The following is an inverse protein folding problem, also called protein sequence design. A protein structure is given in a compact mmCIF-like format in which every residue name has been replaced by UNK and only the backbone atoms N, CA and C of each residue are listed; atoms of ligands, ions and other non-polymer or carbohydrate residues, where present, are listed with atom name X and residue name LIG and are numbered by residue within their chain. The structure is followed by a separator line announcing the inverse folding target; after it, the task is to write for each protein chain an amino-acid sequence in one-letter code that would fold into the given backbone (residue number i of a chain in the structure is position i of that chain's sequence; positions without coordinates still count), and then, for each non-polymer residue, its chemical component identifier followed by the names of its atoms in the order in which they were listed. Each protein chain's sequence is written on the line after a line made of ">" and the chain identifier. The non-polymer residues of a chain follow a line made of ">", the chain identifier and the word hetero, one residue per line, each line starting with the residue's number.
data_IF_059157325127
#
_entry.id   IF_059157325127
#
_cell.length_a   1.000
_cell.length_b   1.000
_cell.length_c   1.000
_cell.angle_alpha   90.00
_cell.angle_beta   90.00
_cell.angle_gamma   90.00
#
_symmetry.space_group_name_H-M   'P 1'
#
loop_
_entity.id
_entity.type
_entity.pdbx_description
1 polymer ?
#
# COMPACT_ATOMS: atom_id res chain seq x y z
N UNK A 1 32.96 1.99 22.38
CA UNK A 1 32.63 1.05 21.19
C UNK A 1 31.57 2.00 19.94
N UNK A 2 32.37 2.00 19.02
CA UNK A 2 32.00 2.79 17.85
C UNK A 2 30.28 2.56 17.37
N UNK A 3 29.41 3.09 17.25
CA UNK A 3 28.25 2.94 16.69
C UNK A 3 28.14 2.96 15.10
N UNK A 4 27.92 2.00 14.73
CA UNK A 4 28.07 1.36 13.11
C UNK A 4 26.47 2.04 13.08
N UNK A 5 26.59 2.75 11.92
CA UNK A 5 24.82 3.09 11.21
C UNK A 5 25.47 2.22 9.90
N UNK A 6 24.33 1.12 9.79
CA UNK A 6 24.43 0.20 8.47
C UNK A 6 23.92 1.11 7.68
N UNK A 7 22.71 1.77 8.07
CA UNK A 7 22.23 2.74 7.05
C UNK A 7 22.03 4.40 7.36
N UNK A 8 22.04 4.99 5.98
CA UNK A 8 22.38 6.69 5.89
C UNK A 8 21.07 6.69 5.11
N UNK A 9 20.49 7.82 6.01
CA UNK A 9 19.19 8.22 4.84
C UNK A 9 19.73 9.23 4.11
N UNK A 10 18.52 9.04 2.78
CA UNK A 10 18.58 9.63 2.05
C UNK A 10 18.27 11.15 2.08
N UNK A 11 19.45 12.39 1.65
CA UNK A 11 19.64 13.52 2.52
C UNK A 11 18.05 14.44 2.08
N UNK A 12 17.61 14.21 0.76
CA UNK A 12 16.67 14.53 0.44
C UNK A 12 15.45 14.31 1.12
N UNK A 13 15.24 13.49 2.20
CA UNK A 13 13.91 13.04 2.72
C UNK A 13 12.95 14.63 2.91
N UNK A 14 11.66 14.14 3.05
CA UNK A 14 10.58 13.44 2.80
C UNK A 14 11.25 12.76 1.20
N UNK A 15 11.05 11.69 0.32
CA UNK A 15 10.62 11.71 -1.39
C UNK A 15 9.11 12.01 -1.50
N UNK A 16 8.48 12.12 -0.72
CA UNK A 16 6.92 12.31 -0.97
C UNK A 16 6.26 13.23 0.64
N UNK A 17 5.32 14.40 -0.06
CA UNK A 17 4.60 14.83 1.23
C UNK A 17 3.27 14.63 1.28
N UNK A 18 2.03 15.00 1.67
CA UNK A 18 0.76 15.12 1.34
C UNK A 18 0.51 16.50 0.72
N UNK A 19 1.66 17.43 0.23
CA UNK A 19 1.74 18.26 -0.96
C UNK A 19 1.62 17.66 -2.58
N UNK A 20 2.06 16.60 -2.35
CA UNK A 20 2.13 16.06 -3.89
C UNK A 20 1.35 15.24 -4.25
N UNK A 21 0.28 14.71 -2.67
CA UNK A 21 -0.91 14.42 -3.72
C UNK A 21 -2.01 15.05 -4.08
N UNK A 22 -2.28 14.86 -5.53
CA UNK A 22 -3.71 15.46 -5.75
C UNK A 22 -4.96 15.80 -5.75
N UNK A 23 -5.14 15.25 -4.48
CA UNK A 23 -6.08 15.49 -3.87
C UNK A 23 -6.20 15.57 -2.42
N UNK A 24 -6.96 15.99 -1.90
CA UNK A 24 -7.29 15.98 0.25
C UNK A 24 -7.26 14.85 0.47
N UNK A 25 -6.10 15.05 1.42
CA UNK A 25 -5.55 13.74 2.61
C UNK A 25 -4.83 14.85 3.37
N UNK A 26 -5.06 13.63 5.06
CA UNK A 26 -4.36 14.11 5.50
C UNK A 26 -2.81 13.59 5.42
N UNK A 27 -2.15 12.32 5.29
CA UNK A 27 -0.90 12.08 5.38
C UNK A 27 -0.87 11.15 4.24
N UNK A 28 0.68 10.70 3.71
CA UNK A 28 0.92 9.64 3.12
C UNK A 28 2.03 9.13 3.83
N UNK A 29 2.40 7.96 3.66
CA UNK A 29 2.96 7.12 4.19
C UNK A 29 2.68 5.63 4.02
N UNK A 30 3.90 4.75 4.75
CA UNK A 30 4.03 3.09 4.24
C UNK A 30 3.87 2.58 3.02
N UNK A 31 4.12 3.24 1.97
CA UNK A 31 4.33 2.22 0.62
C UNK A 31 4.79 0.97 0.44
N UNK A 32 3.83 0.19 0.08
CA UNK A 32 4.58 -0.86 -0.38
C UNK A 32 5.95 -0.34 -1.89
N UNK A 33 6.79 -1.06 -2.58
CA UNK A 33 7.65 -0.47 -3.56
C UNK A 33 8.11 -1.77 -4.68
N UNK A 34 7.49 -1.67 -5.53
CA UNK A 34 7.98 -2.79 -6.91
C UNK A 34 8.34 -2.02 -7.81
N UNK A 35 9.28 -3.19 -8.86
CA UNK A 35 9.63 -2.44 -10.29
C UNK A 35 8.22 -3.34 -10.42
N UNK A 36 7.87 -2.55 -11.95
CA UNK A 36 6.80 -2.80 -13.05
C UNK A 36 7.10 -1.96 -14.42
N UNK A 37 7.60 -3.23 -15.10
CA UNK A 37 8.17 -3.03 -16.44
C UNK A 37 9.20 -2.17 -16.06
N UNK A 38 9.67 -0.73 -17.03
CA UNK A 38 10.84 -0.05 -16.87
C UNK A 38 10.61 1.05 -15.54
N UNK A 39 9.61 0.87 -14.62
CA UNK A 39 9.29 2.13 -13.77
C UNK A 39 9.53 1.14 -12.24
N UNK A 40 9.63 2.48 -11.11
CA UNK A 40 9.60 2.24 -9.80
C UNK A 40 7.87 2.71 -9.61
N UNK A 41 7.48 1.41 -9.09
CA UNK A 41 5.99 2.17 -8.59
C UNK A 41 5.68 1.33 -7.09
N UNK A 42 5.10 2.68 -6.20
CA UNK A 42 4.79 2.49 -5.13
C UNK A 42 2.99 2.46 -5.20
N UNK A 43 2.74 1.32 -4.03
CA UNK A 43 1.67 1.59 -3.75
C UNK A 43 1.39 2.59 -2.37
N UNK A 44 1.23 3.75 -2.04
CA UNK A 44 1.09 4.51 -0.98
C UNK A 44 -0.14 4.09 -0.09
N UNK A 45 0.18 3.87 1.03
CA UNK A 45 -1.18 4.59 2.00
C UNK A 45 -1.50 5.93 2.27
N UNK A 46 -2.57 5.96 2.05
CA UNK A 46 -2.99 7.62 1.89
C UNK A 46 -4.29 7.26 2.98
N UNK A 47 -4.67 8.44 4.01
CA UNK A 47 -5.00 8.79 4.73
C UNK A 47 -6.18 9.90 4.44
N UNK A 48 -7.30 10.13 4.21
CA UNK A 48 -8.62 10.99 3.91
C UNK A 48 -8.23 11.63 4.98
N UNK A 49 -9.22 12.90 4.63
CA UNK A 49 -9.76 13.72 6.07
C UNK A 49 -10.55 13.38 6.71
N UNK A 50 -11.47 11.92 6.47
CA UNK A 50 -12.05 11.37 7.40
C UNK A 50 -11.45 10.07 8.04
N UNK A 51 -10.26 10.04 8.07
CA UNK A 51 -9.40 9.16 8.78
C UNK A 51 -9.71 7.62 8.20
N UNK A 52 -9.70 7.63 6.95
CA UNK A 52 -10.34 6.55 6.37
C UNK A 52 -8.44 6.30 5.90
N UNK A 53 -8.05 4.94 5.47
CA UNK A 53 -7.05 4.77 4.61
C UNK A 53 -7.37 4.22 3.28
N UNK A 54 -7.17 4.41 2.23
CA UNK A 54 -7.05 3.72 1.30
C UNK A 54 -5.53 3.75 -0.09
N UNK A 55 -5.25 2.80 -0.94
CA UNK A 55 -3.85 3.09 -1.84
C UNK A 55 -3.94 3.86 -3.10
N UNK A 56 -3.34 4.78 -2.91
CA UNK A 56 -2.90 4.74 -4.75
C UNK A 56 -1.38 4.97 -5.31
N UNK A 57 -1.59 4.71 -6.24
CA UNK A 57 -0.57 4.37 -6.98
C UNK A 57 0.81 5.71 -7.37
N UNK A 58 2.24 5.38 -7.27
CA UNK A 58 3.09 6.59 -7.69
C UNK A 58 3.85 6.17 -8.60
N UNK A 59 4.36 6.43 -9.74
CA UNK A 59 5.22 6.10 -10.61
C UNK A 59 6.57 6.65 -10.57
N UNK A 60 7.67 6.31 -10.92
CA UNK A 60 8.90 7.03 -11.07
C UNK A 60 9.93 6.10 -12.21
N UNK A 61 10.92 7.05 -12.88
CA UNK A 61 11.80 6.50 -13.44
C UNK A 61 13.01 6.07 -12.83
N UNK A 62 13.44 7.08 -11.98
CA UNK A 62 14.56 7.29 -10.98
C UNK A 62 14.55 6.49 -9.60
N UNK A 63 13.58 6.36 -9.13
CA UNK A 63 12.70 5.42 -7.90
C UNK A 63 13.12 6.51 -6.55
N UNK A 64 13.00 8.10 -7.06
CA UNK A 64 13.35 8.82 -6.09
C UNK A 64 11.91 10.09 -6.53
N UNK A 65 12.03 10.19 -7.44
CA UNK A 65 10.98 11.51 -8.17
C UNK A 65 9.82 10.94 -8.55
N UNK A 66 8.74 10.35 -7.95
CA UNK A 66 7.27 10.17 -7.75
C UNK A 66 6.29 11.02 -8.50
N UNK A 67 5.54 10.19 -9.32
CA UNK A 67 4.09 11.05 -10.16
C UNK A 67 3.50 10.53 -9.20
N UNK A 68 2.33 10.88 -8.02
CA UNK A 68 1.25 10.08 -7.74
C UNK A 68 -0.05 10.63 -8.51
N UNK A 69 -0.51 9.62 -8.75
CA UNK A 69 -1.46 8.88 -9.50
C UNK A 69 -3.18 9.93 -9.18
N UNK A 70 -3.88 10.63 -9.70
CA UNK A 70 -4.93 11.69 -9.42
C UNK A 70 -5.94 10.80 -8.99
N UNK A 71 -6.02 9.66 -8.70
CA UNK A 71 -7.70 9.39 -7.98
C UNK A 71 -6.86 7.88 -7.00
N UNK A 72 -7.45 7.44 -6.34
CA UNK A 72 -7.19 6.14 -5.24
C UNK A 72 -7.47 5.02 -6.47
N UNK A 73 -6.44 4.11 -6.12
CA UNK A 73 -6.76 2.49 -7.08
C UNK A 73 -7.35 1.92 -6.05
N UNK A 74 -7.21 1.20 -5.21
CA UNK A 74 -8.25 0.62 -4.44
C UNK A 74 -8.43 1.66 -2.87
N UNK A 75 -9.79 1.48 -2.78
CA UNK A 75 -10.40 1.94 -1.83
C UNK A 75 -10.91 0.89 -0.67
N UNK A 76 -11.62 0.74 0.78
CA UNK A 76 -12.60 0.14 1.08
C UNK A 76 -13.44 -0.34 0.29
N UNK A 77 -14.01 -2.32 -0.10
CA UNK A 77 -14.85 -2.66 -1.10
C UNK A 77 -16.46 -2.37 -0.67
N UNK A 78 -17.03 -2.32 -1.05
CA UNK A 78 -18.72 -2.21 -0.85
C UNK A 78 -19.29 -3.48 -1.03
N UNK A 79 -18.50 -5.02 -1.19
CA UNK A 79 -19.32 -5.86 -1.16
C UNK A 79 -19.19 -6.56 0.30
N UNK A 80 -20.31 -7.65 0.86
CA UNK A 80 -20.49 -7.57 1.78
C UNK A 80 -19.26 -8.64 2.40
N UNK A 81 -19.00 -9.04 1.52
CA UNK A 81 -17.97 -10.19 1.81
C UNK A 81 -16.76 -9.89 2.40
N UNK A 82 -16.14 -8.36 1.83
CA UNK A 82 -15.09 -7.65 2.73
C UNK A 82 -15.53 -6.31 3.47
N UNK A 83 -16.69 -5.48 3.19
CA UNK A 83 -16.59 -4.07 3.61
C UNK A 83 -16.87 -4.33 5.02
N UNK A 84 -17.32 -5.42 5.89
CA UNK A 84 -17.16 -5.12 6.93
C UNK A 84 -15.66 -5.41 8.12
N UNK A 85 -14.68 -6.27 7.07
CA UNK A 85 -13.03 -5.95 7.40
C UNK A 85 -12.41 -4.67 7.03
N UNK A 86 -13.20 -4.15 5.51
CA UNK A 86 -12.25 -3.18 5.27
C UNK A 86 -13.11 -1.53 5.50
N UNK A 87 -13.57 -1.52 6.36
CA UNK A 87 -15.04 -0.37 6.52
C UNK A 87 -14.34 0.75 7.43
N UNK A 88 -13.28 0.96 7.79
CA UNK A 88 -12.55 1.36 8.74
C UNK A 88 -11.22 2.01 7.51
N UNK A 89 -10.60 0.90 6.67
CA UNK A 89 -9.50 1.42 6.21
C UNK A 89 -8.91 0.01 5.21
N UNK A 90 -7.86 0.74 4.45
CA UNK A 90 -6.62 -0.77 4.03
C UNK A 90 -5.36 0.25 4.43
N UNK A 91 -4.98 -0.98 5.20
CA UNK A 91 -3.47 -0.33 5.29
C UNK A 91 -2.51 -0.76 5.19
N UNK A 92 -1.33 -0.03 4.84
CA UNK A 92 -0.12 -1.13 5.03
C UNK A 92 0.57 -2.08 4.45
N UNK A 93 0.01 -1.54 2.72
CA UNK A 93 0.30 -2.60 2.09
C UNK A 93 2.05 -2.79 2.04
N UNK A 94 2.00 -4.86 1.40
CA UNK A 94 3.32 -4.61 0.84
C UNK A 94 3.41 -5.83 -0.49
N UNK A 95 3.72 -5.63 -1.02
CA UNK A 95 3.93 -6.34 -2.61
C UNK A 95 5.03 -7.28 -2.96
N UNK A 96 4.69 -8.04 -3.43
CA UNK A 96 5.30 -9.33 -3.52
C UNK A 96 5.01 -9.76 -5.18
N UNK A 97 5.52 -10.08 -5.84
CA UNK A 97 5.37 -10.28 -7.34
C UNK A 97 6.05 -12.21 -6.72
N UNK A 98 4.92 -12.88 -7.82
CA UNK A 98 4.92 -14.11 -7.81
C UNK A 98 4.43 -14.75 -8.64
N UNK A 99 5.79 -15.20 -10.06
CA UNK A 99 5.25 -15.52 -11.41
C UNK A 99 5.31 -14.13 -11.71
N UNK A 100 3.89 -14.39 -12.58
CA UNK A 100 3.10 -12.99 -13.18
C UNK A 100 2.46 -11.85 -12.93
N UNK A 101 2.28 -12.35 -11.29
CA UNK A 101 1.13 -11.39 -11.00
C UNK A 101 1.90 -10.83 -9.76
N UNK A 102 1.58 -10.08 -9.15
CA UNK A 102 2.14 -9.30 -7.97
C UNK A 102 0.96 -9.56 -7.04
N UNK A 103 1.04 -9.88 -5.82
CA UNK A 103 0.11 -10.46 -4.62
C UNK A 103 0.68 -8.75 -3.71
N UNK A 104 -0.35 -8.57 -3.16
CA UNK A 104 -0.61 -7.23 -2.21
C UNK A 104 -1.09 -8.11 -0.64
N UNK A 105 -0.54 -8.14 -0.13
CA UNK A 105 -0.77 -8.24 1.84
C UNK A 105 -1.28 -6.85 2.21
N UNK A 106 -2.15 -7.15 2.34
CA UNK A 106 -2.75 -5.67 3.39
C UNK A 106 -3.27 -5.98 4.67
N UNK A 107 -3.45 -4.30 5.49
CA UNK A 107 -4.11 -4.94 6.75
C UNK A 107 -5.57 -4.48 6.41
N UNK A 108 -7.01 -5.40 6.37
CA UNK A 108 -7.90 -5.03 5.99
C UNK A 108 -8.57 -4.48 7.46
N UNK A 109 -9.08 -3.09 8.12
CA UNK A 109 -9.19 -2.34 9.28
C UNK A 109 -10.96 -2.27 9.49
N UNK A 110 -11.80 -2.91 10.18
CA UNK A 110 -13.18 -2.83 10.31
C UNK A 110 -13.57 -3.45 11.83
N UNK A 111 -15.00 -3.05 12.39
CA UNK A 111 -15.34 -3.34 13.60
C UNK A 111 -15.35 -4.40 14.40
N UNK A 112 -14.29 -5.70 13.55
CA UNK A 112 -14.34 -6.96 14.17
C UNK A 112 -12.50 -6.53 14.82
N UNK A 113 -11.87 -5.62 14.31
CA UNK A 113 -10.16 -5.22 14.40
C UNK A 113 -9.62 -5.61 12.59
N UNK A 114 -7.88 -5.51 12.87
CA UNK A 114 -7.86 -5.72 11.59
C UNK A 114 -7.25 -7.03 11.80
N UNK A 115 -7.39 -7.64 10.23
CA UNK A 115 -7.11 -8.43 9.81
C UNK A 115 -6.02 -8.46 8.59
N UNK A 116 -5.78 -9.49 8.18
CA UNK A 116 -4.41 -9.51 6.64
C UNK A 116 -5.35 -9.63 5.86
N UNK A 117 -5.67 -9.51 4.52
CA UNK A 117 -6.25 -9.39 2.80
C UNK A 117 -4.93 -9.46 2.62
N UNK A 118 -5.16 -10.44 1.66
CA UNK A 118 -4.42 -10.53 0.25
C UNK A 118 -5.42 -10.26 -1.21
N UNK A 119 -4.87 -9.37 -2.10
CA UNK A 119 -4.91 -9.17 -3.55
C UNK A 119 -3.97 -9.03 -4.04
N UNK A 120 -4.65 -9.56 -5.17
CA UNK A 120 -3.37 -9.34 -7.08
C UNK A 120 -3.75 -8.70 -8.13
N UNK A 121 -2.96 -8.46 -8.79
CA UNK A 121 -2.71 -7.34 -9.85
C UNK A 121 -1.56 -8.49 -10.87
N UNK A 122 -1.76 -8.33 -12.19
CA UNK A 122 -1.05 -7.92 -13.35
C UNK A 122 -0.36 -6.97 -13.65
N UNK A 123 -1.22 -5.58 -13.91
CA UNK A 123 -1.43 -5.02 -14.54
C UNK A 123 -1.08 -3.56 -13.76
N UNK A 124 -1.73 -3.21 -12.54
CA UNK A 124 -1.63 -2.44 -11.77
C UNK A 124 -2.87 -1.43 -12.11
N UNK A 125 -3.55 -2.02 -13.23
CA UNK A 125 -5.20 -1.18 -13.51
C UNK A 125 -5.81 -2.08 -12.73
N UNK A 126 -6.07 -3.36 -12.81
CA UNK A 126 -7.46 -4.00 -12.26
C UNK A 126 -6.75 -4.33 -10.62
N UNK A 127 -7.58 -4.74 -9.70
CA UNK A 127 -7.45 -5.16 -8.40
C UNK A 127 -8.20 -6.25 -7.78
N UNK A 128 -7.60 -7.48 -7.83
CA UNK A 128 -8.88 -8.57 -7.42
C UNK A 128 -8.32 -9.23 -5.75
N UNK A 129 -9.39 -9.16 -4.70
CA UNK A 129 -9.07 -9.12 -3.89
C UNK A 129 -9.93 -10.95 -3.61
N UNK A 130 -8.52 -11.08 -3.53
CA UNK A 130 -8.18 -13.11 -3.31
C UNK A 130 -8.73 -13.63 -1.19
N UNK A 131 -8.27 -13.31 -0.62
CA UNK A 131 -8.83 -13.59 0.65
C UNK A 131 -8.29 -12.90 1.79
N UNK A 132 -9.36 -12.95 3.05
CA UNK A 132 -8.60 -12.63 4.19
C UNK A 132 -7.99 -13.89 5.28
N UNK A 133 -6.63 -13.39 4.89
CA UNK A 133 -5.72 -14.91 4.87
C UNK A 133 -5.93 -14.92 6.54
N UNK A 134 -5.93 -14.33 7.25
CA UNK A 134 -5.88 -14.67 8.99
C UNK A 134 -7.47 -14.26 9.66
N UNK A 135 -7.54 -14.69 10.97
CA UNK A 135 -8.33 -14.33 11.95
C UNK A 135 -8.20 -13.11 12.35
N UNK A 136 -9.21 -12.42 13.28
CA UNK A 136 -8.50 -11.11 14.10
C UNK A 136 -7.81 -11.70 15.17
N UNK A 137 -6.93 -10.86 15.95
CA UNK A 137 -6.24 -9.62 15.40
C UNK A 137 -4.91 -9.14 15.06
N UNK A 138 -4.36 -9.33 13.62
CA UNK A 138 -3.51 -9.59 12.63
C UNK A 138 -3.46 -8.54 11.89
N UNK A 139 -1.83 -8.51 11.68
CA UNK A 139 -1.39 -7.26 10.90
C UNK A 139 0.05 -7.50 10.46
N UNK A 140 0.81 -6.79 9.50
CA UNK A 140 1.85 -6.80 8.73
C UNK A 140 2.47 -8.28 8.29
N UNK A 141 1.58 -8.71 7.73
CA UNK A 141 2.16 -9.36 6.81
C UNK A 141 2.96 -10.15 5.91
N UNK A 142 3.78 -10.59 4.99
CA UNK A 142 4.18 -10.41 3.89
C UNK A 142 4.27 -11.63 3.22
N UNK A 143 3.91 -11.79 2.02
CA UNK A 143 4.96 -13.14 1.22
C UNK A 143 6.00 -13.83 0.82
N UNK A 144 6.43 -14.80 0.99
CA UNK A 144 7.77 -14.57 0.41
C UNK A 144 7.39 -14.90 -1.18
N UNK A 145 8.87 -14.76 -1.94
CA UNK A 145 8.64 -14.36 -3.65
C UNK A 145 8.58 -15.70 -4.02
N UNK A 146 8.39 -16.75 -3.26
CA UNK A 146 8.50 -18.28 -4.14
C UNK A 146 7.78 -19.01 -3.19
#
# INVERSE_FOLDING_TARGET
>A
MERIFPFQRYRQNPILTKSDVPYACNTVFNAAACRFKDQYLLILRIEDQAGKSHFTLARSGDGRNFKIDPQPWVTPDTDPRWEPYERYGIEDPRVTRIGDEYFITYTAFGPFGPRVAIGKTSDFVGFERVSLATEVDNKDAVLFPE
#
